data_IF_571333256847
#
_entry.id   IF_571333256847
#
_cell.length_a   1.000
_cell.length_b   1.000
_cell.length_c   1.000
_cell.angle_alpha   90.00
_cell.angle_beta   90.00
_cell.angle_gamma   90.00
#
_symmetry.space_group_name_H-M   'P 1'
#
loop_
_entity.id
_entity.type
_entity.pdbx_description
1 polymer ?
#
# COMPACT_ATOMS: atom_id res chain seq x y z
N UNK A 1 -4.41 1.49 22.80
CA UNK A 1 -3.79 1.33 21.01
C UNK A 1 -4.29 -0.35 20.54
N UNK A 2 -4.87 0.07 19.31
CA UNK A 2 -5.47 -1.15 18.14
C UNK A 2 -4.60 -1.07 17.17
N UNK A 3 -4.33 -2.05 16.40
CA UNK A 3 -3.57 -2.29 15.78
C UNK A 3 -4.64 -2.56 14.46
N UNK A 4 -4.32 -1.84 13.35
CA UNK A 4 -5.21 -2.18 11.88
C UNK A 4 -4.52 -3.10 11.05
N UNK A 5 -4.48 -3.82 10.38
CA UNK A 5 -3.56 -4.15 9.57
C UNK A 5 -4.24 -4.21 7.79
N UNK A 6 -2.87 -4.00 6.92
CA UNK A 6 -3.33 -4.08 5.55
C UNK A 6 -2.34 -4.82 4.89
N UNK A 7 -2.55 -5.60 3.95
CA UNK A 7 -2.06 -5.98 2.67
C UNK A 7 -1.97 -5.07 2.17
N UNK A 8 -0.64 -5.06 1.37
CA UNK A 8 -0.11 -4.14 0.01
C UNK A 8 0.95 -4.45 -0.36
N UNK A 9 1.02 -4.18 -1.73
CA UNK A 9 2.37 -4.11 -2.28
C UNK A 9 3.48 -2.78 -2.94
N UNK A 10 4.44 -3.43 -2.25
CA UNK A 10 5.01 -2.09 -2.13
C UNK A 10 6.21 -1.98 -3.71
N UNK A 11 6.08 -0.96 -4.41
CA UNK A 11 6.70 -0.60 -5.45
C UNK A 11 7.91 0.33 -5.50
N UNK A 12 8.52 0.93 -6.66
CA UNK A 12 9.30 2.00 -6.17
C UNK A 12 9.12 2.45 -7.94
N UNK A 13 8.93 3.90 -8.14
CA UNK A 13 8.54 4.54 -9.18
C UNK A 13 9.83 4.19 -9.96
N UNK A 14 11.41 4.24 -10.10
CA UNK A 14 12.20 3.94 -10.31
C UNK A 14 12.58 2.82 -11.47
N UNK A 15 11.81 1.84 -11.15
CA UNK A 15 11.71 0.44 -11.83
C UNK A 15 10.53 0.56 -12.49
N UNK A 16 9.12 1.56 -11.86
CA UNK A 16 7.90 1.32 -13.07
C UNK A 16 8.52 1.32 -14.61
N UNK A 17 8.73 2.71 -14.81
CA UNK A 17 9.19 2.74 -16.59
C UNK A 17 10.12 1.67 -17.05
N UNK A 18 11.33 1.33 -16.53
CA UNK A 18 11.99 -0.20 -17.16
C UNK A 18 11.31 -1.38 -17.26
N UNK A 19 10.80 -1.44 -16.45
CA UNK A 19 9.71 -3.10 -16.00
C UNK A 19 8.64 -2.87 -17.09
N UNK A 20 8.02 -1.47 -17.43
CA UNK A 20 7.27 -1.35 -18.35
C UNK A 20 7.43 -1.64 -19.92
N UNK A 21 8.68 -1.30 -20.29
CA UNK A 21 9.46 -1.35 -21.24
C UNK A 21 9.86 -2.81 -21.48
N UNK A 22 10.71 -3.01 -20.46
CA UNK A 22 10.89 -4.63 -21.05
C UNK A 22 10.72 -5.93 -20.46
N UNK A 23 9.24 -5.63 -19.92
CA UNK A 23 8.40 -6.91 -19.79
C UNK A 23 6.74 -6.54 -20.07
N UNK A 24 6.61 -5.38 -20.08
CA UNK A 24 4.89 -5.12 -20.35
C UNK A 24 4.41 -5.01 -19.10
N UNK A 25 4.99 -4.89 -17.84
CA UNK A 25 4.09 -4.50 -16.42
C UNK A 25 4.56 -3.42 -15.84
N UNK A 26 3.16 -2.82 -16.09
CA UNK A 26 2.96 -1.53 -15.16
C UNK A 26 3.74 -1.11 -14.16
N UNK A 27 4.37 -2.20 -13.21
CA UNK A 27 5.00 -2.19 -11.69
C UNK A 27 5.87 -3.22 -11.50
N UNK A 28 6.80 -3.29 -11.07
CA UNK A 28 7.43 -4.52 -10.11
C UNK A 28 7.11 -3.96 -8.35
N UNK A 29 6.45 -4.90 -7.73
CA UNK A 29 6.58 -4.45 -6.25
C UNK A 29 6.61 -5.68 -5.47
N UNK A 30 7.11 -5.79 -4.33
CA UNK A 30 7.25 -6.74 -2.94
C UNK A 30 5.98 -6.54 -2.37
N UNK A 31 5.42 -7.32 -2.09
CA UNK A 31 4.26 -7.82 -0.92
C UNK A 31 4.29 -7.31 0.63
N UNK A 32 3.82 -6.92 0.97
CA UNK A 32 4.06 -6.48 2.33
C UNK A 32 2.97 -6.52 3.05
N UNK A 33 2.90 -6.36 4.68
CA UNK A 33 2.33 -6.30 5.68
C UNK A 33 2.39 -4.69 6.28
N UNK A 34 1.23 -3.33 6.23
CA UNK A 34 1.25 -2.55 7.14
C UNK A 34 0.45 -2.70 7.82
N UNK A 35 1.09 -2.48 9.51
CA UNK A 35 0.83 -2.33 10.73
C UNK A 35 0.42 -0.73 11.00
N UNK A 36 -0.34 -0.42 11.51
CA UNK A 36 -0.85 1.15 11.89
C UNK A 36 -1.52 0.80 13.51
N UNK A 37 -0.78 1.21 14.18
CA UNK A 37 -1.41 1.53 15.55
C UNK A 37 -2.31 2.57 15.09
N UNK A 38 -3.57 2.70 15.86
CA UNK A 38 -4.52 3.62 15.87
C UNK A 38 -5.18 3.55 17.58
N UNK A 39 -6.04 4.45 17.92
CA UNK A 39 -6.84 5.08 18.76
C UNK A 39 -8.26 4.66 18.37
N UNK A 40 -8.72 4.88 16.88
CA UNK A 40 -9.84 4.17 16.43
C UNK A 40 -10.41 2.98 16.87
N UNK A 41 -11.89 2.49 16.45
CA UNK A 41 -11.87 1.02 16.58
C UNK A 41 -11.83 1.12 15.12
N UNK A 42 -11.27 0.07 14.96
CA UNK A 42 -10.98 -0.33 13.54
C UNK A 42 -12.21 -1.13 12.74
N UNK A 43 -13.18 -0.73 12.79
CA UNK A 43 -14.87 -0.74 11.86
C UNK A 43 -14.43 -1.04 10.40
N UNK A 44 -14.86 -2.01 9.47
CA UNK A 44 -14.33 -2.04 8.15
C UNK A 44 -14.82 -0.72 7.48
N UNK A 45 -15.45 0.00 8.17
CA UNK A 45 -15.80 1.15 7.07
C UNK A 45 -14.06 2.10 7.69
N UNK A 46 -14.09 2.56 8.78
CA UNK A 46 -12.27 2.59 9.05
C UNK A 46 -11.08 2.28 7.85
N UNK A 47 -11.20 1.02 8.23
CA UNK A 47 -9.78 -0.02 7.21
C UNK A 47 -10.35 0.52 5.91
N UNK A 48 -11.09 0.18 5.45
CA UNK A 48 -11.53 0.62 3.80
C UNK A 48 -11.14 2.21 3.31
N UNK A 49 -11.51 3.18 4.59
CA UNK A 49 -11.31 4.41 4.30
C UNK A 49 -9.73 4.73 4.48
N UNK A 50 -8.89 3.92 5.12
CA UNK A 50 -7.36 4.05 5.89
C UNK A 50 -6.63 3.27 4.69
N UNK A 51 -7.28 2.07 3.81
CA UNK A 51 -6.43 1.07 2.86
C UNK A 51 -6.35 2.10 1.44
N UNK A 52 -7.57 3.58 1.23
CA UNK A 52 -7.55 4.38 0.48
C UNK A 52 -6.69 5.39 0.23
N UNK A 53 -6.48 5.67 1.70
CA UNK A 53 -5.46 7.21 2.22
C UNK A 53 -4.11 6.63 1.71
N UNK A 54 -3.88 5.15 2.65
CA UNK A 54 -2.44 4.63 2.39
C UNK A 54 -2.11 4.52 0.84
N UNK A 55 -2.89 4.41 0.20
CA UNK A 55 -2.57 3.90 -1.31
C UNK A 55 -2.66 5.21 -2.30
N UNK A 56 -2.73 6.11 -1.73
CA UNK A 56 -3.19 7.99 -1.88
C UNK A 56 -1.95 8.76 -1.69
N UNK A 57 -0.91 7.52 -0.27
CA UNK A 57 0.02 8.56 -0.69
C UNK A 57 0.97 9.21 -1.17
N UNK A 58 1.72 10.50 -1.08
CA UNK A 58 2.79 10.45 -2.44
C UNK A 58 3.97 9.87 -2.01
N UNK A 59 4.64 9.17 -2.85
CA UNK A 59 5.64 8.33 -3.15
C UNK A 59 6.97 8.92 -2.75
N UNK A 60 7.76 8.19 -1.12
CA UNK A 60 8.54 8.43 -0.48
C UNK A 60 10.17 7.92 -0.66
N UNK A 61 11.41 8.80 -0.86
CA UNK A 61 12.18 7.80 -1.50
C UNK A 61 11.58 7.03 -2.94
N UNK A 62 11.06 7.87 -3.89
CA UNK A 62 10.26 6.83 -4.70
C UNK A 62 9.57 5.48 -4.60
N UNK A 63 9.44 5.57 -3.23
CA UNK A 63 8.44 4.11 -2.79
C UNK A 63 7.07 4.31 -2.19
N UNK A 64 6.21 3.62 -3.01
CA UNK A 64 4.90 3.60 -2.69
C UNK A 64 3.81 2.66 -2.28
N UNK A 65 2.89 2.77 -2.33
CA UNK A 65 1.89 1.33 -1.96
C UNK A 65 0.86 1.43 -3.17
N UNK A 66 0.28 0.14 -3.50
CA UNK A 66 -0.59 0.14 -4.69
C UNK A 66 -0.58 -1.22 -3.82
N UNK A 67 -2.43 -1.75 -4.30
CA UNK A 67 -3.56 -2.47 -4.14
C UNK A 67 -3.91 -3.00 -2.52
N UNK A 68 -3.58 -2.05 -1.12
CA UNK A 68 -3.87 -1.81 -0.30
C UNK A 68 -5.77 -2.47 0.14
N UNK A 69 -4.92 -3.44 0.87
CA UNK A 69 -6.47 -3.90 1.49
C UNK A 69 -6.42 -4.71 2.93
N UNK A 70 -7.53 -4.11 4.11
CA UNK A 70 -7.80 -4.42 5.02
C UNK A 70 -7.40 -5.83 5.20
N UNK A 71 -6.27 -6.20 6.29
CA UNK A 71 -6.84 -7.63 7.16
C UNK A 71 -7.83 -8.11 8.10
N UNK A 72 -9.03 -8.38 7.55
CA UNK A 72 -9.69 -8.29 8.79
C UNK A 72 -9.24 -9.41 9.84
#
# INVERSE_FOLDING_TARGET
>A
MKIAKFQAVQCDTRYDRPMKVVCGADTVGIACVISLDTDNEPTVEYLLQMAKEIEALPPVEYKYFKNVKPIL
#
